data_IF_254815648670
#
_entry.id   IF_254815648670
#
_cell.length_a   1.000
_cell.length_b   1.000
_cell.length_c   1.000
_cell.angle_alpha   90.00
_cell.angle_beta   90.00
_cell.angle_gamma   90.00
#
_symmetry.space_group_name_H-M   'P 1'
#
loop_
_entity.id
_entity.type
_entity.pdbx_description
1 polymer ?
#
# COMPACT_ATOMS: atom_id res chain seq x y z
N UNK A 1 -39.84 28.73 65.86
CA UNK A 1 -39.55 28.90 64.58
C UNK A 1 -38.25 29.47 63.84
N UNK A 2 -37.11 30.02 64.01
CA UNK A 2 -35.93 30.37 63.55
C UNK A 2 -35.42 29.15 63.97
N UNK A 3 -35.07 28.77 64.66
CA UNK A 3 -34.16 27.16 65.02
C UNK A 3 -34.19 26.06 63.61
N UNK A 4 -36.15 26.00 63.13
CA UNK A 4 -36.33 25.05 62.25
C UNK A 4 -35.90 25.99 60.90
N UNK A 5 -35.79 26.80 60.83
CA UNK A 5 -35.16 27.68 59.16
C UNK A 5 -33.77 27.79 59.13
N UNK A 6 -32.75 27.62 60.52
CA UNK A 6 -31.34 27.43 60.55
C UNK A 6 -31.04 26.00 60.65
N UNK A 7 -31.81 25.23 60.57
CA UNK A 7 -31.45 23.68 60.44
C UNK A 7 -31.46 23.01 58.89
N UNK A 8 -32.56 23.65 58.30
CA UNK A 8 -32.97 23.49 56.96
C UNK A 8 -32.05 24.09 56.02
N UNK A 9 -31.38 25.55 56.57
CA UNK A 9 -30.56 26.13 55.64
C UNK A 9 -29.28 25.85 55.77
N UNK A 10 -28.90 25.10 56.96
CA UNK A 10 -27.55 24.41 57.03
C UNK A 10 -27.78 22.97 55.96
N UNK A 11 -28.94 22.11 56.19
CA UNK A 11 -28.89 20.97 55.36
C UNK A 11 -28.84 21.55 54.05
N UNK A 12 -29.49 22.56 53.45
CA UNK A 12 -29.67 22.97 51.92
C UNK A 12 -27.96 23.09 51.68
N UNK A 13 -26.75 23.99 52.40
CA UNK A 13 -25.64 24.57 52.65
C UNK A 13 -24.80 22.99 52.11
N UNK A 14 -25.34 21.67 52.98
CA UNK A 14 -24.68 21.26 52.57
C UNK A 14 -24.50 20.18 51.97
N UNK A 15 -26.02 19.82 51.28
CA UNK A 15 -26.49 19.24 49.88
C UNK A 15 -25.81 19.71 48.96
N UNK A 16 -25.67 21.04 49.23
CA UNK A 16 -24.93 21.89 47.76
C UNK A 16 -23.53 21.82 47.61
N UNK A 17 -22.99 21.80 48.95
CA UNK A 17 -21.45 21.51 49.19
C UNK A 17 -21.48 20.06 48.42
N UNK A 18 -22.14 18.65 48.46
CA UNK A 18 -22.11 17.48 48.50
C UNK A 18 -21.49 17.22 46.84
N UNK A 19 -22.61 17.87 46.08
CA UNK A 19 -22.74 18.14 44.60
C UNK A 19 -21.76 19.31 44.04
N UNK A 20 -20.95 19.59 44.33
CA UNK A 20 -19.87 20.71 43.93
C UNK A 20 -18.64 19.58 44.31
N UNK A 21 -18.70 18.90 45.29
CA UNK A 21 -17.99 17.54 45.27
C UNK A 21 -17.70 16.19 44.01
N UNK A 22 -18.68 16.49 43.55
CA UNK A 22 -19.06 15.35 42.61
C UNK A 22 -17.71 15.54 41.68
N UNK A 23 -17.14 15.09 41.04
CA UNK A 23 -16.16 15.32 39.85
C UNK A 23 -17.12 15.37 38.65
N UNK A 24 -17.27 16.02 37.82
CA UNK A 24 -17.84 16.10 36.74
C UNK A 24 -17.05 15.55 35.87
N UNK A 25 -17.19 14.29 35.68
CA UNK A 25 -16.23 13.11 34.68
C UNK A 25 -17.05 13.48 33.36
N UNK A 26 -16.50 14.37 32.72
CA UNK A 26 -16.85 14.20 31.15
C UNK A 26 -16.26 12.93 30.63
N UNK A 27 -17.22 11.88 30.83
CA UNK A 27 -17.04 11.21 29.89
C UNK A 27 -16.27 11.14 28.74
N UNK A 28 -15.54 11.45 27.43
CA UNK A 28 -15.07 11.95 26.71
C UNK A 28 -16.32 11.11 25.94
N UNK A 29 -16.84 11.46 25.20
CA UNK A 29 -17.68 10.69 24.09
C UNK A 29 -16.51 9.85 23.01
N UNK A 30 -16.90 8.32 22.85
CA UNK A 30 -15.84 7.56 22.65
C UNK A 30 -16.26 7.85 21.31
N UNK A 31 -15.07 8.51 20.28
CA UNK A 31 -15.40 9.11 18.64
C UNK A 31 -15.44 7.63 17.99
N UNK A 32 -16.43 7.29 17.17
CA UNK A 32 -16.64 6.60 16.50
C UNK A 32 -16.46 7.21 14.80
N UNK A 33 -15.34 6.68 13.95
CA UNK A 33 -15.31 6.65 12.72
C UNK A 33 -15.54 5.71 11.41
N UNK A 34 -16.91 5.91 10.55
CA UNK A 34 -17.35 4.85 9.64
C UNK A 34 -15.84 5.04 8.56
N UNK A 35 -15.23 3.97 8.13
CA UNK A 35 -14.33 3.46 7.55
C UNK A 35 -14.61 3.58 6.10
N UNK A 36 -14.06 3.80 4.79
CA UNK A 36 -14.27 3.49 3.59
C UNK A 36 -13.43 1.69 3.18
N UNK A 37 -14.46 0.94 3.27
CA UNK A 37 -13.96 -0.73 2.84
C UNK A 37 -13.87 -0.93 1.18
N UNK A 38 -12.31 -0.90 0.65
CA UNK A 38 -12.75 -1.21 -0.43
C UNK A 38 -12.35 -3.14 -1.00
N UNK A 39 -12.87 -2.89 -2.43
CA UNK A 39 -11.68 -4.11 -2.91
C UNK A 39 -11.41 -3.78 -4.05
N UNK A 40 -10.67 -4.44 -4.54
CA UNK A 40 -9.95 -4.46 -5.87
C UNK A 40 -9.84 -5.93 -6.38
N UNK A 41 -9.85 -5.77 -7.98
CA UNK A 41 -9.18 -7.64 -8.67
C UNK A 41 -9.09 -7.10 -9.69
N UNK A 42 -7.46 -8.04 -9.73
CA UNK A 42 -6.71 -7.60 -10.64
C UNK A 42 -6.00 -8.94 -11.46
N UNK A 43 -6.01 -9.38 -12.41
CA UNK A 43 -7.07 -9.13 -13.53
C UNK A 43 -8.72 -9.24 -13.06
N UNK A 44 -9.00 -8.13 -14.44
CA UNK A 44 -11.01 -8.32 -14.21
C UNK A 44 -10.84 -7.50 -15.53
N UNK A 45 -11.64 -8.70 -16.39
CA UNK A 45 -11.46 -9.88 -16.61
C UNK A 45 -10.52 -11.14 -16.32
N UNK A 46 -11.01 -12.07 -15.91
CA UNK A 46 -9.60 -13.29 -15.50
C UNK A 46 -10.44 -14.51 -16.41
N UNK A 47 -9.10 -15.35 -16.41
CA UNK A 47 -9.53 -16.65 -17.22
C UNK A 47 -9.94 -17.77 -15.81
N UNK A 48 -10.52 -18.55 -16.31
CA UNK A 48 -11.55 -19.19 -15.67
C UNK A 48 -10.22 -20.18 -15.06
N UNK A 49 -9.66 -20.60 -14.08
CA UNK A 49 -8.95 -21.35 -13.07
C UNK A 49 -7.49 -20.60 -12.91
N UNK A 50 -7.44 -19.42 -13.77
CA UNK A 50 -6.39 -18.40 -13.09
C UNK A 50 -6.24 -17.91 -11.72
N UNK A 51 -5.51 -16.95 -11.29
CA UNK A 51 -5.38 -16.64 -9.73
C UNK A 51 -5.63 -14.84 -9.80
N UNK A 52 -6.43 -14.62 -9.03
CA UNK A 52 -6.91 -13.28 -9.31
C UNK A 52 -6.21 -12.55 -8.20
N UNK A 53 -5.64 -11.58 -7.69
CA UNK A 53 -5.08 -10.73 -7.06
C UNK A 53 -6.55 -9.89 -6.39
N UNK A 54 -6.87 -9.88 -5.18
CA UNK A 54 -7.95 -8.89 -4.23
C UNK A 54 -7.10 -7.65 -3.44
N UNK A 55 -7.69 -6.74 -3.75
CA UNK A 55 -6.65 -5.55 -3.21
C UNK A 55 -7.26 -5.67 -2.61
N UNK A 56 -7.65 -5.84 -0.77
CA UNK A 56 -8.87 -5.65 0.66
C UNK A 56 -8.21 -4.56 1.48
N UNK A 57 -8.98 -3.91 1.58
CA UNK A 57 -8.62 -3.14 3.54
C UNK A 57 -9.85 -1.78 3.74
N UNK A 58 -9.15 -0.76 3.93
CA UNK A 58 -9.58 0.06 4.17
C UNK A 58 -8.66 1.73 3.91
N UNK A 59 -9.11 2.64 3.34
CA UNK A 59 -8.48 3.80 3.17
C UNK A 59 -7.31 4.50 4.53
N UNK A 60 -7.78 3.87 5.56
CA UNK A 60 -6.98 4.25 6.80
C UNK A 60 -5.97 3.22 7.04
N UNK A 61 -4.72 4.36 6.99
CA UNK A 61 -3.20 3.45 7.78
C UNK A 61 -3.40 3.08 8.93
N UNK A 62 -2.81 2.54 9.92
CA UNK A 62 -2.46 2.66 11.03
C UNK A 62 -0.73 3.14 11.38
N UNK A 63 -0.98 3.32 12.63
CA UNK A 63 0.56 3.73 13.32
C UNK A 63 1.24 2.66 14.15
N UNK A 64 2.46 2.11 14.51
CA UNK A 64 2.62 1.28 15.09
C UNK A 64 2.75 1.50 16.73
N UNK A 65 2.24 1.33 17.43
CA UNK A 65 2.67 -0.65 17.64
C UNK A 65 1.34 -1.29 16.99
N UNK A 66 0.27 -0.31 16.37
CA UNK A 66 -0.72 -1.13 15.70
C UNK A 66 -0.74 -1.58 13.79
N UNK A 67 -0.03 -3.25 13.90
CA UNK A 67 0.37 -3.47 12.76
C UNK A 67 -0.81 -3.70 11.33
N UNK A 68 -1.77 -3.13 10.98
CA UNK A 68 -3.00 -3.08 10.66
C UNK A 68 -3.93 -3.45 10.76
N UNK A 69 -4.92 -3.35 10.55
CA UNK A 69 -6.15 -3.48 10.58
C UNK A 69 -6.84 -5.47 10.73
N UNK A 70 -7.79 -6.00 11.73
CA UNK A 70 -7.14 -7.34 12.32
C UNK A 70 -8.61 -7.82 11.60
N UNK A 71 -8.65 -9.49 11.08
CA UNK A 71 -10.16 -10.18 11.15
C UNK A 71 -11.38 -9.48 9.92
N UNK A 72 -11.02 -9.38 9.10
CA UNK A 72 -11.66 -8.89 7.73
C UNK A 72 -11.85 -9.98 7.01
N UNK A 73 -13.31 -9.75 6.42
CA UNK A 73 -13.53 -11.30 5.58
C UNK A 73 -13.93 -10.99 3.96
N UNK A 74 -13.47 -11.42 3.19
CA UNK A 74 -13.76 -11.42 1.88
C UNK A 74 -15.18 -12.41 1.66
N UNK A 75 -15.80 -11.81 1.34
CA UNK A 75 -17.10 -12.95 0.51
C UNK A 75 -17.62 -12.71 -0.40
N UNK A 76 -17.07 -14.14 -1.43
CA UNK A 76 -17.47 -13.90 -2.89
C UNK A 76 -18.43 -14.66 -3.46
N UNK A 77 -20.15 -14.35 -3.72
CA UNK A 77 -21.05 -14.99 -4.70
C UNK A 77 -21.06 -15.11 -5.53
N UNK A 78 -20.53 -16.92 -5.88
CA UNK A 78 -20.31 -17.29 -6.91
C UNK A 78 -21.66 -17.34 -8.32
N UNK A 79 -21.12 -17.45 -9.24
CA UNK A 79 -22.41 -17.72 -10.25
C UNK A 79 -23.48 -18.77 -9.63
N UNK A 80 -22.97 -20.07 -9.75
CA UNK A 80 -23.50 -20.95 -9.29
C UNK A 80 -24.98 -20.94 -7.73
N UNK A 81 -24.78 -19.62 -6.78
CA UNK A 81 -25.49 -19.34 -5.77
C UNK A 81 -24.77 -20.05 -4.73
N UNK A 82 -23.43 -20.53 -5.19
CA UNK A 82 -22.45 -20.84 -3.49
C UNK A 82 -21.77 -19.49 -3.06
N UNK A 83 -21.20 -19.55 -1.64
CA UNK A 83 -20.77 -18.25 -1.04
C UNK A 83 -19.07 -19.22 -0.93
N UNK A 84 -17.88 -18.42 -1.50
CA UNK A 84 -16.83 -18.69 -1.12
C UNK A 84 -16.17 -17.55 -0.06
N UNK A 85 -15.83 -18.00 1.56
CA UNK A 85 -15.18 -16.89 2.18
C UNK A 85 -13.67 -17.23 2.61
N UNK A 86 -12.89 -15.78 2.23
CA UNK A 86 -11.69 -15.91 2.42
C UNK A 86 -11.89 -15.28 4.40
N UNK A 87 -10.94 -15.97 5.02
CA UNK A 87 -11.05 -15.26 6.18
C UNK A 87 -9.62 -16.21 7.38
N UNK A 88 -9.04 -15.53 8.17
CA UNK A 88 -9.12 -14.00 8.28
C UNK A 88 -8.32 -13.30 7.26
N UNK A 89 -8.65 -12.03 6.96
CA UNK A 89 -7.61 -11.60 6.35
C UNK A 89 -7.18 -10.23 7.08
N UNK A 90 -6.33 -10.16 7.26
CA UNK A 90 -4.92 -8.59 8.10
C UNK A 90 -4.38 -7.84 7.38
N UNK A 91 -4.95 -6.56 7.33
CA UNK A 91 -3.76 -5.35 6.74
C UNK A 91 -2.79 -5.56 7.12
N UNK A 92 -1.89 -4.50 5.83
CA UNK A 92 -0.59 -3.75 6.16
C UNK A 92 -0.82 -2.62 6.83
N UNK A 93 0.10 -2.09 7.72
CA UNK A 93 0.64 -0.89 8.41
C UNK A 93 -0.43 0.26 7.16
N UNK A 94 -0.41 -0.02 6.17
CA UNK A 94 -0.66 0.82 4.71
C UNK A 94 -2.35 0.56 4.55
N UNK A 95 -2.80 0.08 5.46
CA UNK A 95 -4.55 -0.01 5.59
C UNK A 95 -4.94 -1.47 4.47
N UNK A 96 -3.86 -1.52 3.66
CA UNK A 96 -4.88 -2.64 2.71
C UNK A 96 -3.52 -4.00 2.61
N UNK A 97 -4.20 -5.01 1.86
CA UNK A 97 -3.79 -6.17 1.72
C UNK A 97 -3.65 -6.45 0.32
N UNK A 98 -2.91 -7.59 -0.17
CA UNK A 98 -3.38 -8.71 -1.06
C UNK A 98 -3.56 -10.12 -0.76
N UNK A 99 -4.77 -10.63 -1.33
CA UNK A 99 -5.11 -11.96 -1.03
C UNK A 99 -5.90 -12.70 -2.45
N UNK A 100 -5.29 -14.03 -2.23
CA UNK A 100 -5.29 -14.57 -3.75
C UNK A 100 -6.44 -15.09 -3.88
N UNK A 101 -6.82 -15.38 -5.33
CA UNK A 101 -9.02 -16.22 -5.18
C UNK A 101 -8.39 -16.77 -7.10
N UNK A 102 -8.95 -17.73 -6.90
CA UNK A 102 -8.92 -18.79 -8.04
C UNK A 102 -10.25 -19.29 -8.33
N UNK A 103 -10.83 -18.53 -9.31
CA UNK A 103 -12.48 -19.14 -10.04
C UNK A 103 -12.40 -20.10 -10.34
N UNK A 104 -13.77 -21.25 -10.44
CA UNK A 104 -13.27 -22.34 -10.78
C UNK A 104 -14.47 -22.82 -12.11
N UNK A 105 -15.25 -21.71 -12.46
CA UNK A 105 -16.12 -21.79 -13.21
C UNK A 105 -16.63 -20.37 -13.72
N UNK A 106 -16.87 -20.12 -15.50
CA UNK A 106 -16.80 -19.30 -15.78
C UNK A 106 -18.32 -17.80 -15.54
N UNK A 107 -18.50 -16.77 -15.26
CA UNK A 107 -19.43 -16.04 -14.89
C UNK A 107 -18.93 -14.91 -13.98
N UNK A 108 -20.32 -14.56 -14.10
CA UNK A 108 -20.10 -13.02 -12.94
C UNK A 108 -20.06 -13.50 -11.57
N UNK A 109 -18.78 -13.38 -10.80
CA UNK A 109 -18.96 -13.21 -9.75
C UNK A 109 -18.66 -12.01 -8.77
N UNK A 110 -19.45 -11.63 -7.78
CA UNK A 110 -19.68 -10.59 -6.48
C UNK A 110 -18.98 -10.79 -5.73
N UNK A 111 -17.68 -10.49 -5.49
CA UNK A 111 -16.78 -9.96 -4.04
C UNK A 111 -17.33 -8.85 -3.49
N UNK A 112 -17.31 -8.96 -2.39
CA UNK A 112 -17.33 -8.10 -1.06
C UNK A 112 -16.26 -8.51 -0.09
N UNK A 113 -16.33 -7.35 0.81
CA UNK A 113 -15.02 -7.09 1.90
C UNK A 113 -16.17 -6.64 3.42
N UNK A 114 -16.31 -7.30 4.05
CA UNK A 114 -16.46 -7.31 5.49
C UNK A 114 -15.11 -6.19 6.22
N UNK A 115 -15.84 -5.54 7.11
CA UNK A 115 -14.42 -4.78 7.97
C UNK A 115 -15.57 -4.72 9.74
N UNK A 116 -14.74 -5.73 10.09
CA UNK A 116 -15.58 -5.58 11.88
C UNK A 116 -15.53 -4.50 12.72
N UNK A 117 -15.36 -4.14 13.46
CA UNK A 117 -15.75 -3.06 14.53
C UNK A 117 -14.27 -3.21 15.25
N UNK A 118 -13.52 -2.35 15.11
CA UNK A 118 -12.29 -2.16 16.27
C UNK A 118 -11.89 -0.76 16.83
N UNK A 119 -10.77 -1.16 18.04
CA UNK A 119 -10.29 -0.09 18.44
C UNK A 119 -9.28 0.43 17.38
N UNK A 120 -9.05 1.58 17.15
CA UNK A 120 -7.93 2.33 17.19
C UNK A 120 -6.84 2.44 18.38
N UNK A 121 -5.53 1.58 18.06
CA UNK A 121 -4.95 1.64 19.63
C UNK A 121 -3.43 2.68 19.29
N UNK A 122 -3.61 2.79 18.14
CA UNK A 122 -2.29 4.14 18.41
C UNK A 122 -3.13 5.23 17.54
N UNK A 123 -3.14 6.82 17.88
CA UNK A 123 -3.63 7.98 17.36
C UNK A 123 -3.34 8.57 15.52
N UNK A 124 -3.66 8.02 15.00
CA UNK A 124 -3.63 8.50 13.23
C UNK A 124 -4.35 9.58 12.26
N UNK A 125 -4.11 10.15 11.60
CA UNK A 125 -5.10 11.12 10.47
C UNK A 125 -5.63 12.21 11.84
N UNK A 126 -5.45 12.32 12.81
CA UNK A 126 -6.03 13.20 14.09
C UNK A 126 -7.37 12.73 14.32
N UNK A 127 -7.38 11.08 14.48
CA UNK A 127 -7.96 10.49 15.17
C UNK A 127 -7.26 9.68 16.02
N UNK A 128 -7.94 10.03 17.54
CA UNK A 128 -7.27 9.77 18.72
C UNK A 128 -6.90 8.14 19.32
N UNK A 129 -6.87 7.94 19.64
CA UNK A 129 -6.36 6.35 20.24
C UNK A 129 -7.50 5.95 20.98
N UNK A 130 -8.11 5.04 21.34
CA UNK A 130 -8.88 4.41 21.59
C UNK A 130 -10.52 4.73 20.70
N UNK A 131 -10.20 5.32 19.86
CA UNK A 131 -11.62 5.57 18.83
C UNK A 131 -11.96 4.19 18.19
N UNK A 132 -12.96 4.42 18.17
CA UNK A 132 -14.16 3.26 17.90
C UNK A 132 -13.85 3.39 15.84
N UNK A 133 -13.43 2.69 15.16
CA UNK A 133 -13.23 1.83 13.87
C UNK A 133 -14.80 1.74 13.51
N UNK A 134 -15.99 1.99 13.49
CA UNK A 134 -17.36 0.87 12.73
C UNK A 134 -16.99 -0.29 11.89
N UNK A 135 -17.97 -1.34 12.16
CA UNK A 135 -18.10 -1.98 11.20
C UNK A 135 -18.88 -1.31 9.88
N UNK A 136 -18.11 -2.04 8.53
CA UNK A 136 -18.55 -1.55 7.55
C UNK A 136 -18.35 -2.23 6.44
N UNK A 137 -18.90 -2.49 5.74
CA UNK A 137 -18.87 -3.25 4.06
C UNK A 137 -18.30 -2.15 2.82
N UNK A 138 -17.67 -3.03 1.95
CA UNK A 138 -17.32 -2.46 0.43
C UNK A 138 -18.27 -2.93 -0.60
N UNK A 139 -18.67 -1.57 -1.22
CA UNK A 139 -19.59 -2.31 -2.46
C UNK A 139 -19.13 -3.68 -2.77
N UNK A 140 -20.13 -3.96 -3.49
CA UNK A 140 -19.81 -5.35 -4.66
C UNK A 140 -19.13 -4.96 -5.54
N UNK A 141 -18.11 -6.07 -6.11
CA UNK A 141 -17.30 -5.98 -6.89
C UNK A 141 -17.35 -7.00 -7.95
N UNK A 142 -18.14 -6.65 -9.11
CA UNK A 142 -18.55 -7.71 -10.57
C UNK A 142 -16.81 -8.45 -10.89
N UNK A 143 -16.72 -9.47 -10.85
CA UNK A 143 -15.31 -10.24 -11.04
C UNK A 143 -16.02 -11.29 -12.48
N UNK A 144 -15.28 -10.40 -13.29
CA UNK A 144 -16.02 -11.09 -14.48
C UNK A 144 -14.64 -12.59 -14.55
N UNK A 145 -15.43 -13.63 -14.77
CA UNK A 145 -14.75 -14.66 -15.30
C UNK A 145 -15.12 -15.36 -16.79
N UNK A 146 -14.20 -15.66 -17.92
CA UNK A 146 -14.33 -15.84 -18.67
C UNK A 146 -13.55 -17.15 -19.25
N UNK A 147 -13.88 -18.31 -20.24
CA UNK A 147 -13.05 -19.00 -21.07
C UNK A 147 -12.04 -18.54 -21.72
N UNK A 148 -12.22 -17.38 -22.52
CA UNK A 148 -11.14 -17.06 -23.49
C UNK A 148 -9.77 -16.61 -22.41
N UNK A 149 -8.70 -17.37 -22.82
CA UNK A 149 -7.58 -16.65 -22.25
C UNK A 149 -7.36 -15.21 -22.17
N UNK A 150 -6.65 -14.38 -21.38
CA UNK A 150 -6.51 -12.78 -21.39
C UNK A 150 -5.40 -12.71 -22.40
N UNK A 151 -5.62 -11.93 -23.28
CA UNK A 151 -4.78 -11.45 -24.43
C UNK A 151 -3.73 -9.95 -23.64
N UNK A 152 -2.21 -10.73 -23.33
CA UNK A 152 -1.17 -9.96 -23.30
C UNK A 152 -0.98 -9.09 -24.11
N UNK A 153 -0.41 -7.87 -24.18
CA UNK A 153 0.11 -7.16 -25.12
C UNK A 153 1.41 -8.10 -25.51
N UNK A 154 1.96 -8.44 -26.50
CA UNK A 154 3.08 -9.14 -27.40
C UNK A 154 4.04 -7.86 -26.58
N UNK A 155 5.21 -9.17 -26.42
CA UNK A 155 6.47 -8.42 -25.96
C UNK A 155 7.18 -7.94 -27.49
N UNK A 156 7.67 -6.36 -27.24
CA UNK A 156 8.90 -6.27 -28.49
C UNK A 156 9.87 -6.64 -28.64
N UNK A 157 10.24 -7.17 -29.85
CA UNK A 157 11.04 -7.87 -30.07
C UNK A 157 12.55 -7.35 -30.07
N UNK A 158 13.28 -8.18 -29.68
CA UNK A 158 14.82 -7.03 -29.56
C UNK A 158 15.06 -6.63 -30.95
N UNK A 159 16.24 -5.26 -30.90
CA UNK A 159 16.90 -4.87 -31.97
C UNK A 159 17.32 -5.65 -33.21
N UNK A 160 17.70 -5.38 -34.36
CA UNK A 160 18.46 -6.36 -35.15
C UNK A 160 19.26 -5.47 -35.56
N UNK A 161 20.07 -4.34 -35.43
CA UNK A 161 20.35 -3.29 -35.80
C UNK A 161 21.06 -2.45 -34.71
N UNK A 162 21.94 -1.94 -34.65
CA UNK A 162 22.25 -0.74 -33.84
C UNK A 162 21.30 0.24 -33.06
N UNK A 163 21.13 0.13 -31.60
CA UNK A 163 19.88 0.71 -30.92
C UNK A 163 20.49 2.21 -29.96
N UNK A 164 20.14 3.04 -29.86
CA UNK A 164 20.75 4.35 -28.94
C UNK A 164 19.46 4.23 -27.66
N UNK A 165 20.29 5.19 -26.70
CA UNK A 165 19.41 5.43 -25.40
C UNK A 165 18.81 7.16 -25.59
N UNK A 166 17.94 6.71 -24.51
CA UNK A 166 17.08 6.50 -24.35
C UNK A 166 16.18 5.19 -24.71
N UNK A 167 15.82 3.70 -23.83
CA UNK A 167 14.97 2.81 -24.41
C UNK A 167 13.36 3.11 -24.05
N UNK A 168 12.38 2.83 -24.82
CA UNK A 168 11.04 2.78 -24.05
C UNK A 168 10.94 1.88 -22.86
N UNK A 169 10.77 2.27 -21.72
CA UNK A 169 10.17 1.02 -20.85
C UNK A 169 9.30 0.44 -20.93
N UNK A 170 8.39 0.64 -21.80
CA UNK A 170 7.70 -0.62 -22.22
C UNK A 170 8.40 -1.53 -23.00
N UNK A 171 9.30 -1.75 -23.75
CA UNK A 171 9.85 -2.98 -24.30
C UNK A 171 10.54 -3.65 -23.00
N UNK A 172 9.96 -4.55 -22.72
CA UNK A 172 10.08 -5.31 -21.06
C UNK A 172 10.97 -6.48 -21.48
N UNK A 173 11.00 -6.56 -22.90
CA UNK A 173 11.91 -8.18 -23.78
C UNK A 173 13.74 -7.44 -23.48
N UNK A 174 13.70 -6.01 -23.89
CA UNK A 174 14.87 -5.60 -23.97
C UNK A 174 15.68 -5.46 -22.23
N UNK A 175 15.01 -5.75 -21.60
CA UNK A 175 15.80 -6.17 -20.05
C UNK A 175 16.91 -6.39 -20.32
N UNK A 176 17.04 -7.70 -20.91
CA UNK A 176 18.71 -8.27 -21.19
C UNK A 176 19.85 -7.93 -22.16
N UNK A 177 19.14 -6.17 -22.86
CA UNK A 177 20.55 -5.70 -23.31
C UNK A 177 20.77 -3.97 -22.74
N UNK A 178 19.93 -3.56 -21.99
CA UNK A 178 19.69 -2.56 -21.31
C UNK A 178 20.30 -1.87 -19.99
N UNK A 179 20.83 -3.02 -19.50
CA UNK A 179 21.74 -2.78 -18.42
C UNK A 179 22.61 -1.61 -18.55
N UNK A 180 22.87 -1.19 -17.15
CA UNK A 180 23.21 0.19 -16.59
C UNK A 180 24.28 0.15 -15.06
N UNK A 181 25.32 0.85 -15.07
CA UNK A 181 25.71 0.53 -13.85
C UNK A 181 25.02 2.76 -13.49
N UNK A 182 24.28 2.68 -12.04
CA UNK A 182 23.84 3.54 -11.60
C UNK A 182 24.75 4.17 -10.68
N UNK A 183 26.35 3.24 -9.95
CA UNK A 183 26.66 4.02 -8.98
C UNK A 183 27.69 3.90 -9.32
N UNK A 184 28.79 5.16 -8.76
CA UNK A 184 30.08 5.16 -8.58
C UNK A 184 30.62 3.95 -7.57
N UNK A 185 31.57 3.57 -8.25
CA UNK A 185 33.05 2.36 -7.19
C UNK A 185 32.84 2.95 -5.99
N UNK A 186 32.69 1.97 -5.41
CA UNK A 186 33.31 1.20 -4.01
C UNK A 186 33.40 0.35 -4.00
N UNK A 187 34.55 -0.40 -2.60
CA UNK A 187 35.56 -1.45 -3.15
C UNK A 187 35.33 -3.04 -3.09
N UNK A 188 33.80 -3.04 -2.62
CA UNK A 188 32.55 -4.93 -2.21
C UNK A 188 32.13 -5.27 -2.76
N UNK A 189 31.60 -4.53 -4.32
CA UNK A 189 30.63 -5.27 -4.88
C UNK A 189 31.32 -6.13 -6.07
N UNK A 190 30.53 -7.11 -6.51
CA UNK A 190 31.38 -8.06 -7.68
C UNK A 190 30.31 -6.71 -8.88
N UNK A 191 31.18 -7.56 -9.91
CA UNK A 191 30.93 -6.01 -10.93
C UNK A 191 29.95 -6.71 -12.12
N UNK A 192 29.31 -7.77 -11.90
CA UNK A 192 27.97 -8.41 -12.73
C UNK A 192 26.83 -7.06 -13.29
N UNK A 193 26.96 -6.70 -14.29
CA UNK A 193 26.21 -5.57 -14.72
C UNK A 193 25.00 -6.38 -15.40
N UNK A 194 23.89 -6.60 -14.94
CA UNK A 194 22.90 -7.99 -15.51
C UNK A 194 22.14 -6.82 -16.86
N UNK A 195 21.54 -7.72 -18.02
CA UNK A 195 21.48 -7.37 -18.53
C UNK A 195 22.00 -6.46 -20.40
N UNK A 196 23.24 -6.96 -20.37
CA UNK A 196 23.89 -6.90 -21.14
C UNK A 196 24.50 -8.36 -21.67
N UNK A 197 23.59 -9.25 -22.47
CA UNK A 197 24.03 -10.34 -22.84
C UNK A 197 24.32 -10.19 -24.32
N UNK A 198 24.06 -9.51 -24.72
CA UNK A 198 24.63 -8.93 -26.45
C UNK A 198 25.46 -8.04 -26.47
N UNK A 199 26.08 -7.30 -25.12
CA UNK A 199 26.87 -6.48 -24.75
C UNK A 199 28.34 -6.72 -25.88
N UNK A 200 29.17 -5.90 -26.45
CA UNK A 200 30.29 -6.37 -26.87
C UNK A 200 31.38 -6.48 -26.29
N UNK A 201 32.17 -7.84 -26.12
CA UNK A 201 33.43 -8.32 -25.22
C UNK A 201 34.65 -7.42 -25.23
N UNK A 202 34.58 -6.21 -25.31
CA UNK A 202 35.12 -5.04 -25.55
C UNK A 202 34.88 -4.03 -24.80
N UNK A 203 36.10 -3.34 -24.13
CA UNK A 203 35.59 -1.96 -23.49
C UNK A 203 34.92 -1.10 -23.75
N UNK A 204 33.61 -0.60 -23.55
CA UNK A 204 32.82 0.32 -23.92
C UNK A 204 33.44 1.09 -23.52
N UNK A 205 33.45 2.30 -24.75
CA UNK A 205 34.17 3.87 -24.54
C UNK A 205 32.37 4.63 -23.89
N UNK A 206 32.60 4.55 -22.69
CA UNK A 206 31.29 5.33 -21.83
C UNK A 206 31.30 7.06 -22.80
N UNK A 207 30.86 7.28 -23.31
CA UNK A 207 30.26 8.84 -23.86
C UNK A 207 31.21 9.42 -24.61
N UNK A 208 30.65 9.54 -26.06
CA UNK A 208 31.42 10.66 -26.86
C UNK A 208 31.40 12.34 -27.10
N UNK A 209 30.30 12.82 -26.12
CA UNK A 209 29.78 13.95 -25.65
C UNK A 209 29.50 14.24 -24.08
N UNK A 210 30.01 15.23 -24.16
CA UNK A 210 29.95 15.45 -21.75
C UNK A 210 28.46 16.09 -21.85
N UNK A 211 27.85 15.09 -20.86
CA UNK A 211 26.76 15.39 -20.58
C UNK A 211 25.99 15.82 -19.41
N UNK A 212 27.10 17.30 -19.21
CA UNK A 212 26.97 18.62 -18.15
C UNK A 212 28.38 18.99 -17.13
N UNK A 213 28.58 19.94 -17.15
CA UNK A 213 29.53 20.35 -16.00
C UNK A 213 28.16 20.13 -14.24
N UNK A 214 28.54 19.16 -13.54
CA UNK A 214 27.86 18.82 -12.72
C UNK A 214 27.32 18.19 -12.28
N UNK A 215 27.26 17.02 -10.67
CA UNK A 215 26.29 16.28 -10.45
C UNK A 215 25.64 15.26 -10.73
N UNK A 216 26.10 13.91 -10.13
CA UNK A 216 25.15 12.56 -10.53
C UNK A 216 24.31 12.18 -11.99
N UNK A 217 25.29 11.69 -12.59
CA UNK A 217 24.69 10.10 -12.71
C UNK A 217 23.14 9.69 -12.97
N UNK A 218 22.07 10.30 -13.20
CA UNK A 218 21.19 9.99 -13.76
C UNK A 218 21.14 10.59 -15.31
N UNK A 219 20.89 9.84 -16.22
CA UNK A 219 19.19 9.65 -16.56
C UNK A 219 19.05 8.49 -18.02
N UNK A 220 18.54 7.46 -18.17
CA UNK A 220 18.56 7.05 -19.43
C UNK A 220 18.11 5.57 -19.36
N UNK A 221 17.27 4.66 -18.94
CA UNK A 221 16.75 3.37 -18.92
C UNK A 221 17.84 2.37 -19.02
N UNK A 222 17.38 1.40 -17.89
CA UNK A 222 17.66 0.46 -17.54
C UNK A 222 17.40 -0.27 -16.20
N UNK A 223 17.34 -1.69 -16.05
CA UNK A 223 16.78 -2.54 -15.05
C UNK A 223 17.78 -1.85 -13.96
N UNK A 224 17.43 -1.40 -12.95
CA UNK A 224 18.44 -1.60 -11.51
C UNK A 224 18.48 -3.08 -11.39
N UNK A 225 19.79 -3.15 -11.62
CA UNK A 225 20.22 -5.03 -11.55
C UNK A 225 19.58 -5.79 -10.47
N UNK A 226 19.38 -6.71 -10.41
CA UNK A 226 18.90 -7.93 -9.49
C UNK A 226 18.10 -9.01 -10.66
N UNK A 227 17.86 -9.39 -11.67
CA UNK A 227 17.38 -10.48 -12.02
C UNK A 227 15.82 -10.09 -12.30
N UNK A 228 15.09 -8.88 -11.72
CA UNK A 228 13.94 -8.37 -11.57
C UNK A 228 13.42 -7.24 -12.09
N UNK A 229 12.51 -7.24 -13.37
CA UNK A 229 12.28 -6.12 -14.09
C UNK A 229 11.24 -4.61 -13.53
N UNK A 230 12.69 -3.98 -13.23
CA UNK A 230 12.43 -3.16 -12.23
C UNK A 230 12.79 -1.45 -13.10
N UNK A 231 11.87 -0.92 -13.27
CA UNK A 231 11.96 0.10 -13.90
C UNK A 231 12.51 1.55 -12.86
N UNK A 232 13.25 2.17 -13.75
CA UNK A 232 13.92 3.30 -12.75
C UNK A 232 13.33 4.60 -12.38
N UNK A 233 12.06 4.86 -12.80
CA UNK A 233 11.23 5.62 -12.47
C UNK A 233 9.58 5.19 -12.89
N UNK A 234 9.36 4.47 -11.96
CA UNK A 234 7.70 4.34 -11.29
C UNK A 234 6.79 5.18 -10.49
N UNK A 235 7.81 6.76 -10.61
CA UNK A 235 7.06 7.90 -9.40
C UNK A 235 7.90 7.35 -8.01
N UNK A 236 8.39 8.43 -7.70
CA UNK A 236 9.36 8.25 -6.07
C UNK A 236 8.18 8.75 -5.27
N UNK A 237 7.16 7.55 -4.68
CA UNK A 237 6.23 7.32 -4.15
C UNK A 237 6.26 8.08 -2.62
N UNK A 238 7.77 7.75 -2.32
CA UNK A 238 8.30 7.78 -1.05
C UNK A 238 9.61 9.02 -0.48
N UNK A 239 10.09 9.01 -1.18
CA UNK A 239 11.20 10.42 -1.43
C UNK A 239 11.01 10.60 -2.20
N UNK A 240 11.20 12.13 -1.92
CA UNK A 240 11.29 13.55 -3.36
C UNK A 240 12.37 12.73 -4.26
N UNK A 241 12.39 13.92 -5.36
CA UNK A 241 13.17 13.67 -6.77
C UNK A 241 14.59 14.51 -6.19
N UNK A 242 14.04 15.44 -4.92
CA UNK A 242 15.04 15.97 -4.32
C UNK A 242 15.60 15.29 -2.74
N UNK A 243 15.79 14.52 -2.53
CA UNK A 243 16.32 14.31 -0.92
C UNK A 243 17.24 14.62 -1.21
N UNK A 244 17.98 15.33 0.04
CA UNK A 244 19.56 16.26 0.03
C UNK A 244 20.72 14.63 0.17
N UNK A 245 21.81 15.00 -0.64
CA UNK A 245 22.62 13.41 -0.55
C UNK A 245 23.16 13.43 0.79
N UNK A 246 22.81 12.27 1.90
CA UNK A 246 23.00 11.83 2.76
C UNK A 246 24.56 12.24 3.40
N UNK A 247 24.48 13.44 4.04
CA UNK A 247 25.91 13.31 4.85
C UNK A 247 26.26 12.47 6.04
N UNK A 248 27.00 11.55 5.62
CA UNK A 248 28.06 10.71 6.85
C UNK A 248 29.25 11.90 7.02
N UNK A 249 28.95 11.93 8.15
CA UNK A 249 29.89 12.82 9.08
C UNK A 249 29.63 13.36 9.94
N UNK A 250 30.26 12.85 11.40
CA UNK A 250 30.90 13.76 12.23
C UNK A 250 30.31 13.35 14.02
N UNK A 251 30.63 13.03 14.80
CA UNK A 251 30.47 13.21 16.05
C UNK A 251 30.39 13.95 16.63
N UNK A 252 29.92 14.12 18.13
CA UNK A 252 29.94 15.07 19.10
C UNK A 252 28.97 14.73 20.26
#
# INVERSE_FOLDING_TARGET
MWKIKIAWLTILLSVALLISLIPTAMSQQVRRVTPYVFVGAIPNPVHVGDDVLLHVGITLYTAWPQSGWKNLKVIIERPDGKVDTIYPVNTDTTGGTGVLYRPTIVGTYYVQVYFPEQKVEVAVLGIPAGSIMNEAWSEKLALIVREEPLEYWPGIPLPSEYWSRPVNSQFREWACITGNWLAPKGYYIDMDCPGNDDAPETPHILWAKPLVKGGMGALGGGLAGGGIPWEFEDGDAYEGFVGQPGGVGGGG
#
